data_IF_590193605475
#
_entry.id   IF_590193605475
#
_cell.length_a   1.000
_cell.length_b   1.000
_cell.length_c   1.000
_cell.angle_alpha   90.00
_cell.angle_beta   90.00
_cell.angle_gamma   90.00
#
_symmetry.space_group_name_H-M   'P 1'
#
loop_
_entity.id
_entity.type
_entity.pdbx_description
1 polymer ?
#
# COMPACT_ATOMS: atom_id res chain seq x y z
N UNK A 1 21.01 -18.70 -4.42
CA UNK A 1 19.44 -17.85 -4.34
C UNK A 1 18.53 -18.93 -4.57
N UNK A 2 17.53 -19.06 -3.61
CA UNK A 2 16.96 -20.15 -3.39
C UNK A 2 16.03 -20.82 -5.02
N UNK A 3 16.25 -21.69 -5.62
CA UNK A 3 15.15 -22.48 -6.33
C UNK A 3 14.11 -22.42 -6.20
N UNK A 4 13.47 -22.81 -4.39
CA UNK A 4 12.35 -23.11 -3.55
C UNK A 4 11.43 -21.61 -3.26
N UNK A 5 12.63 -20.29 -3.70
CA UNK A 5 11.49 -19.26 -3.25
C UNK A 5 10.76 -19.03 -5.10
N UNK A 6 11.49 -18.98 -5.54
CA UNK A 6 10.81 -18.62 -7.63
C UNK A 6 9.85 -19.75 -7.39
N UNK A 7 10.10 -21.08 -6.91
CA UNK A 7 9.04 -21.75 -6.78
C UNK A 7 7.66 -21.20 -6.00
N UNK A 8 8.03 -20.99 -4.97
CA UNK A 8 6.69 -20.35 -4.09
C UNK A 8 5.67 -19.50 -4.51
N UNK A 9 7.04 -18.14 -5.47
CA UNK A 9 5.60 -17.54 -6.18
C UNK A 9 5.23 -17.79 -7.11
N UNK A 10 5.87 -18.80 -7.89
CA UNK A 10 5.34 -18.95 -9.20
C UNK A 10 4.09 -19.73 -9.03
N UNK A 11 4.23 -21.12 -8.20
CA UNK A 11 2.75 -21.64 -7.71
C UNK A 11 1.93 -20.97 -6.83
N UNK A 12 2.17 -19.75 -6.04
CA UNK A 12 1.27 -18.80 -5.74
C UNK A 12 0.79 -18.02 -6.98
N UNK A 13 1.10 -17.68 -8.45
CA UNK A 13 0.35 -17.80 -9.55
C UNK A 13 -0.27 -18.54 -10.41
N UNK A 14 -0.02 -19.84 -9.87
CA UNK A 14 -0.22 -20.76 -10.71
C UNK A 14 -1.59 -21.38 -9.98
N UNK A 15 -1.62 -21.55 -8.82
CA UNK A 15 -2.45 -22.36 -7.74
C UNK A 15 -3.72 -21.43 -7.24
N UNK A 16 -3.57 -20.08 -7.25
CA UNK A 16 -4.21 -19.29 -7.21
C UNK A 16 -5.86 -18.82 -8.25
N UNK A 17 -6.67 -19.63 -8.36
CA UNK A 17 -7.90 -19.10 -8.86
C UNK A 17 -8.55 -18.06 -7.89
N UNK A 18 -8.45 -17.72 -6.39
CA UNK A 18 -8.86 -16.81 -5.56
C UNK A 18 -7.57 -15.55 -5.90
N UNK A 19 -8.09 -14.41 -4.95
CA UNK A 19 -7.22 -13.57 -4.81
C UNK A 19 -5.96 -14.13 -3.54
N UNK A 20 -4.80 -13.11 -4.23
CA UNK A 20 -3.50 -12.67 -3.28
C UNK A 20 -3.66 -12.47 -2.56
N UNK A 21 -2.99 -13.38 -1.07
CA UNK A 21 -3.02 -12.85 -0.13
C UNK A 21 -1.38 -13.08 0.28
N UNK A 22 -0.97 -11.43 1.43
CA UNK A 22 0.73 -11.49 1.09
C UNK A 22 0.54 -11.01 3.03
N UNK A 23 1.38 -12.16 3.93
CA UNK A 23 2.00 -11.34 5.50
C UNK A 23 2.74 -10.44 5.76
N UNK A 24 3.34 -10.23 6.73
CA UNK A 24 4.41 -9.14 6.80
C UNK A 24 5.41 -9.79 5.99
N UNK A 25 6.32 -11.02 6.09
CA UNK A 25 7.39 -11.72 5.68
C UNK A 25 7.20 -11.33 4.14
N UNK A 26 6.38 -11.94 3.37
CA UNK A 26 5.97 -11.02 1.56
C UNK A 26 5.81 -10.09 1.90
N UNK A 27 5.86 -9.10 2.75
CA UNK A 27 5.61 -8.07 2.24
C UNK A 27 7.19 -7.05 2.34
N UNK A 28 7.59 -7.67 3.15
CA UNK A 28 9.24 -7.26 3.70
C UNK A 28 10.21 -7.30 2.25
N UNK A 29 9.80 -8.94 1.73
CA UNK A 29 10.89 -9.40 0.59
C UNK A 29 10.29 -8.82 -0.89
N UNK A 30 8.91 -8.21 -0.71
CA UNK A 30 8.40 -7.94 -2.27
C UNK A 30 9.14 -6.14 -2.36
N UNK A 31 8.41 -5.10 -1.01
CA UNK A 31 8.57 -4.01 -1.01
C UNK A 31 10.24 -3.35 -1.00
N UNK A 32 10.43 -2.50 -1.35
CA UNK A 32 11.73 -1.52 -1.23
C UNK A 32 11.88 -0.83 0.39
N UNK A 33 11.43 -1.33 1.08
CA UNK A 33 10.88 -0.45 2.17
C UNK A 33 11.24 -1.30 3.46
N UNK A 34 11.71 -0.33 4.30
CA UNK A 34 12.69 -1.14 5.64
C UNK A 34 11.18 -1.69 6.52
N UNK A 35 11.30 -2.59 7.13
CA UNK A 35 10.40 -3.05 8.06
C UNK A 35 9.51 -1.98 8.81
N UNK A 36 10.82 -1.51 9.87
CA UNK A 36 10.61 0.13 10.63
C UNK A 36 9.25 0.92 9.89
N UNK A 37 9.72 0.95 8.77
CA UNK A 37 8.76 1.68 7.97
C UNK A 37 7.40 1.37 7.06
N UNK A 38 7.74 0.01 7.43
CA UNK A 38 6.19 -0.65 6.92
C UNK A 38 4.89 0.13 7.49
N UNK A 39 3.80 0.22 6.66
CA UNK A 39 2.69 1.07 7.53
C UNK A 39 1.42 0.05 6.75
N UNK A 40 1.66 -1.17 6.43
CA UNK A 40 0.22 -2.67 6.49
C UNK A 40 1.15 -3.98 6.79
N UNK A 41 0.17 -4.01 7.54
CA UNK A 41 0.58 -5.43 8.07
C UNK A 41 0.43 -6.41 7.67
N UNK A 42 -0.44 -6.30 6.64
CA UNK A 42 -1.09 -7.56 5.46
C UNK A 42 -2.03 -7.49 4.46
N UNK A 43 -1.77 -8.00 3.18
CA UNK A 43 -2.82 -7.94 2.46
C UNK A 43 -4.18 -9.06 2.08
N UNK A 44 -4.99 -8.73 2.41
CA UNK A 44 -6.13 -9.85 2.52
C UNK A 44 -6.59 -10.13 1.38
N UNK A 45 -6.53 -9.35 -0.06
CA UNK A 45 -6.64 -10.00 -1.13
C UNK A 45 -6.12 -8.95 -2.52
N UNK A 46 -5.53 -9.76 -2.93
CA UNK A 46 -4.30 -9.06 -4.33
C UNK A 46 -4.95 -9.49 -5.43
N UNK A 47 -4.87 -8.54 -6.47
CA UNK A 47 -5.02 -8.61 -7.95
C UNK A 47 -4.05 -7.88 -8.52
N UNK A 48 -2.68 -8.37 -9.38
CA UNK A 48 -1.57 -8.03 -9.62
C UNK A 48 -1.92 -6.79 -10.81
N UNK A 49 -1.17 -5.10 -10.41
CA UNK A 49 -1.53 -4.36 -11.58
C UNK A 49 -2.86 -3.84 -11.47
N UNK A 50 -4.14 -3.79 -10.54
CA UNK A 50 -5.30 -3.34 -10.68
C UNK A 50 -5.97 -3.05 -9.14
N UNK A 51 -5.82 -4.27 -8.41
CA UNK A 51 -6.32 -3.78 -7.08
C UNK A 51 -6.17 -4.44 -5.82
N UNK A 52 -5.80 -3.70 -4.40
CA UNK A 52 -5.73 -4.57 -3.30
C UNK A 52 -6.55 -4.25 -2.11
N UNK A 53 -6.64 -5.14 -1.24
CA UNK A 53 -7.50 -4.87 -0.02
C UNK A 53 -5.98 -5.18 1.27
N UNK A 54 -5.91 -4.06 2.24
CA UNK A 54 -5.09 -4.23 3.64
C UNK A 54 -5.28 -4.40 4.22
N UNK A 55 -4.62 -4.50 5.83
CA UNK A 55 -5.29 -4.28 7.04
C UNK A 55 -4.10 -3.36 7.48
N UNK A 56 -3.93 -2.61 8.77
CA UNK A 56 -2.79 -2.03 9.24
C UNK A 56 -3.78 -1.55 10.87
N UNK A 57 -2.85 -2.41 11.70
CA UNK A 57 -3.45 -2.21 13.14
C UNK A 57 -2.62 -1.11 13.45
N UNK A 58 -3.19 -0.15 14.02
CA UNK A 58 -2.81 1.10 15.10
C UNK A 58 -2.94 0.49 16.35
N UNK A 59 -2.00 1.46 17.06
CA UNK A 59 -1.60 1.08 18.18
C UNK A 59 -1.61 2.98 19.13
N UNK A 60 -1.94 2.77 20.16
CA UNK A 60 -1.42 3.84 21.08
C UNK A 60 0.09 4.81 21.25
N UNK A 61 0.43 3.26 21.55
CA UNK A 61 2.04 3.41 22.19
C UNK A 61 2.14 3.38 23.25
N UNK A 62 3.30 3.22 24.21
CA UNK A 62 3.13 3.79 25.40
C UNK A 62 3.03 5.37 25.05
N UNK A 63 2.10 6.18 26.39
CA UNK A 63 1.73 7.64 26.76
C UNK A 63 3.28 8.00 26.40
N UNK A 64 4.45 7.39 26.55
CA UNK A 64 5.43 8.54 26.70
C UNK A 64 5.77 9.23 24.88
N UNK A 65 5.29 8.09 24.10
CA UNK A 65 5.46 8.22 22.25
C UNK A 65 4.06 9.09 21.88
N UNK A 66 3.34 9.24 22.80
CA UNK A 66 2.39 9.89 22.00
C UNK A 66 2.58 11.12 20.99
N UNK A 67 2.30 11.36 20.40
CA UNK A 67 2.61 12.45 18.94
C UNK A 67 2.58 13.94 19.98
N UNK A 68 3.67 14.33 20.09
CA UNK A 68 3.96 15.60 19.96
C UNK A 68 3.32 16.60 21.41
N UNK A 69 3.29 16.02 22.59
CA UNK A 69 2.66 16.28 23.53
C UNK A 69 1.01 16.49 23.63
N UNK A 70 0.32 15.78 22.59
CA UNK A 70 -1.12 15.57 23.13
C UNK A 70 -1.09 14.03 23.89
N UNK A 71 -2.13 14.60 25.12
CA UNK A 71 -2.54 13.32 26.10
C UNK A 71 -3.08 12.37 24.97
N UNK A 72 -4.14 12.65 23.99
CA UNK A 72 -5.15 11.90 23.49
C UNK A 72 -4.43 11.28 22.13
N UNK A 73 -4.55 10.02 21.63
CA UNK A 73 -4.17 9.56 20.27
C UNK A 73 -4.88 9.85 19.52
N UNK A 74 -3.79 9.80 18.38
CA UNK A 74 -4.81 10.25 16.95
C UNK A 74 -3.46 9.71 15.64
N UNK A 75 -4.39 9.24 15.00
CA UNK A 75 -3.22 8.76 13.87
C UNK A 75 -3.50 10.06 13.20
N UNK A 76 -2.25 10.42 12.16
CA UNK A 76 -2.45 11.35 10.96
C UNK A 76 -3.09 10.80 9.67
N UNK A 77 -3.67 11.48 9.14
CA UNK A 77 -4.27 11.06 7.76
C UNK A 77 -3.36 11.06 6.58
N UNK A 78 -1.97 11.62 7.10
CA UNK A 78 -0.67 11.39 6.21
C UNK A 78 -0.35 10.20 5.90
N UNK A 79 -0.34 9.30 7.02
CA UNK A 79 0.11 7.67 7.40
C UNK A 79 -1.16 6.84 7.04
N UNK A 80 -2.12 7.54 6.87
CA UNK A 80 -3.30 6.46 5.90
C UNK A 80 -2.66 6.83 4.62
N UNK A 81 -2.71 7.92 3.97
CA UNK A 81 -2.42 7.98 2.99
C UNK A 81 -1.17 7.18 2.05
N UNK A 82 0.64 7.51 3.18
CA UNK A 82 1.29 6.78 2.86
C UNK A 82 0.86 4.84 2.81
N UNK A 83 0.41 4.55 3.73
CA UNK A 83 -0.11 3.21 3.28
C UNK A 83 -0.66 3.18 2.86
N UNK A 84 -1.84 3.87 1.68
CA UNK A 84 -2.94 3.42 0.37
C UNK A 84 -1.30 3.76 -0.58
N UNK A 85 -0.20 4.26 -0.76
CA UNK A 85 0.91 4.26 -1.35
C UNK A 85 1.45 3.53 -1.41
N UNK A 86 2.25 2.71 -0.47
CA UNK A 86 2.80 1.34 -0.11
C UNK A 86 1.90 -0.18 -0.93
N UNK A 87 0.73 0.13 -0.30
CA UNK A 87 -0.25 -0.55 -0.97
C UNK A 87 -0.34 -0.64 -2.54
N UNK A 88 -0.21 0.63 -3.40
CA UNK A 88 -0.20 0.55 -4.57
C UNK A 88 1.33 -0.08 -5.57
N UNK A 89 2.14 0.14 -4.27
CA UNK A 89 3.78 -0.24 -4.78
C UNK A 89 3.65 -2.20 -4.56
N UNK A 90 2.43 -2.45 -3.94
CA UNK A 90 2.27 -3.88 -3.85
C UNK A 90 1.66 -3.77 -4.96
N UNK A 91 0.79 -3.47 -5.99
CA UNK A 91 -0.10 -3.57 -6.97
C UNK A 91 0.98 -3.90 -8.15
N UNK A 92 1.52 -2.66 -7.62
CA UNK A 92 2.85 -2.45 -9.14
C UNK A 92 3.59 -3.41 -9.26
N UNK A 93 4.43 -3.55 -7.79
CA UNK A 93 5.29 -4.38 -8.12
C UNK A 93 5.07 -6.11 -7.96
N UNK A 94 3.95 -6.38 -7.85
CA UNK A 94 3.09 -7.86 -7.75
C UNK A 94 2.97 -7.88 -9.65
N UNK A 95 3.08 -6.99 -10.31
CA UNK A 95 2.77 -7.56 -11.98
C UNK A 95 3.61 -7.97 -12.41
N UNK A 96 5.08 -7.10 -12.11
CA UNK A 96 6.59 -7.62 -12.71
C UNK A 96 6.94 -8.96 -12.53
N UNK A 97 7.80 -9.29 -13.42
CA UNK A 97 8.46 -10.47 -13.73
C UNK A 97 9.73 -10.72 -12.53
N UNK A 98 9.77 -11.92 -11.65
CA UNK A 98 11.08 -11.98 -10.83
C UNK A 98 12.24 -12.11 -11.49
N UNK A 99 13.11 -11.26 -10.70
CA UNK A 99 14.67 -11.62 -10.63
C UNK A 99 14.73 -9.93 -11.95
N UNK A 100 13.77 -9.41 -12.04
CA UNK A 100 14.36 -8.05 -12.71
C UNK A 100 14.68 -7.14 -11.66
N UNK A 101 16.05 -6.15 -11.95
CA UNK A 101 15.92 -5.17 -11.18
C UNK A 101 15.29 -4.47 -11.81
N UNK A 102 14.36 -3.35 -10.74
CA UNK A 102 12.98 -2.83 -10.59
C UNK A 102 13.75 -1.38 -10.36
N UNK A 103 13.47 -0.58 -11.57
CA UNK A 103 13.44 0.76 -11.04
C UNK A 103 11.92 1.29 -10.13
N UNK A 104 12.19 1.52 -8.63
CA UNK A 104 11.23 1.41 -7.74
C UNK A 104 9.88 2.62 -8.40
N UNK A 105 9.33 2.40 -8.11
CA UNK A 105 7.52 2.91 -8.66
C UNK A 105 7.46 3.75 -7.08
N UNK A 106 6.97 5.39 -7.99
CA UNK A 106 7.58 6.91 -7.16
C UNK A 106 6.28 7.70 -7.06
N UNK A 107 5.62 7.64 -5.95
CA UNK A 107 4.36 8.87 -6.09
C UNK A 107 5.07 10.69 -6.56
N UNK A 108 3.98 10.63 -7.54
CA UNK A 108 4.24 11.91 -8.86
C UNK A 108 3.25 13.69 -8.35
N UNK A 109 2.34 12.67 -7.68
CA UNK A 109 1.21 13.84 -7.45
C UNK A 109 -0.06 13.63 -6.92
N UNK A 110 -0.41 13.79 -5.59
CA UNK A 110 -1.74 13.51 -5.31
C UNK A 110 -2.66 14.62 -5.97
N UNK A 111 -3.79 14.03 -6.52
CA UNK A 111 -4.76 14.88 -7.47
C UNK A 111 -5.76 14.99 -6.63
N UNK A 112 -6.49 14.21 -5.26
CA UNK A 112 -6.97 14.69 -4.12
C UNK A 112 -6.97 14.04 -3.13
N UNK A 113 -7.03 14.55 -2.09
CA UNK A 113 -7.34 13.99 -0.30
C UNK A 113 -8.40 14.52 0.62
N UNK A 114 -9.48 13.73 0.30
CA UNK A 114 -10.40 13.98 1.61
C UNK A 114 -10.25 13.46 2.92
N UNK A 115 -10.55 13.85 4.11
CA UNK A 115 -10.12 13.49 5.60
C UNK A 115 -11.77 13.64 6.18
N UNK A 116 -12.60 12.93 6.51
CA UNK A 116 -14.22 12.92 6.80
C UNK A 116 -13.94 12.68 8.28
N UNK A 117 -13.42 12.12 9.01
CA UNK A 117 -12.67 12.48 10.49
C UNK A 117 -11.49 12.15 11.06
N UNK A 118 -11.31 12.99 12.16
CA UNK A 118 -9.70 12.49 12.97
C UNK A 118 -10.06 11.16 13.56
N UNK A 119 -9.03 10.41 13.29
CA UNK A 119 -8.86 8.82 13.46
C UNK A 119 -8.37 9.34 15.49
N UNK A 120 -9.38 9.44 16.44
CA UNK A 120 -8.68 9.33 17.53
C UNK A 120 -9.11 8.26 18.74
N UNK A 121 -9.24 7.03 17.97
CA UNK A 121 -9.33 5.72 18.83
C UNK A 121 -7.63 4.84 18.16
N UNK A 122 -6.95 4.01 19.13
CA UNK A 122 -6.67 2.71 18.32
C UNK A 122 -7.86 1.74 18.01
N UNK A 123 -7.11 1.13 16.38
CA UNK A 123 -8.24 0.20 16.16
C UNK A 123 -7.60 -0.55 14.71
N UNK A 124 -8.49 -1.09 14.19
CA UNK A 124 -7.83 -1.69 12.39
C UNK A 124 -8.02 -0.77 11.36
N UNK A 125 -6.99 -0.55 10.75
CA UNK A 125 -7.32 0.31 8.89
C UNK A 125 -7.38 -0.71 8.30
N UNK A 126 -8.58 -0.75 7.18
CA UNK A 126 -8.82 -1.35 6.23
C UNK A 126 -8.46 -0.62 5.05
N UNK A 127 -7.14 -0.79 3.89
CA UNK A 127 -7.23 -0.39 3.26
C UNK A 127 -7.55 -0.65 1.79
N UNK A 128 -8.29 -0.35 1.09
CA UNK A 128 -8.78 -0.27 -0.53
C UNK A 128 -7.95 0.35 -1.25
N UNK A 129 -7.69 0.22 -2.13
CA UNK A 129 -6.97 0.59 -3.64
C UNK A 129 -6.89 0.42 -5.42
N UNK A 130 -7.15 0.96 -5.51
CA UNK A 130 -7.21 0.56 -7.38
C UNK A 130 -6.98 1.52 -8.31
N UNK A 131 -6.02 0.32 -9.38
CA UNK A 131 -5.96 1.24 -9.90
C UNK A 131 -6.60 1.49 -11.55
N UNK A 132 -6.66 2.58 -11.63
CA UNK A 132 -7.50 3.43 -12.64
C UNK A 132 -6.84 3.38 -14.20
N UNK A 133 -5.82 2.53 -14.29
CA UNK A 133 -4.95 2.62 -15.16
C UNK A 133 -3.76 3.81 -15.73
N UNK A 134 -3.52 3.98 -16.96
CA UNK A 134 -2.31 4.46 -17.07
C UNK A 134 -3.02 5.92 -17.82
N UNK A 135 -2.41 7.31 -17.03
CA UNK A 135 -2.62 8.28 -17.24
C UNK A 135 -1.24 9.28 -17.80
N UNK A 136 -1.99 9.97 -18.67
CA UNK A 136 -0.82 11.10 -19.59
C UNK A 136 -0.82 11.99 -18.77
N UNK A 137 0.66 12.13 -18.48
CA UNK A 137 1.22 13.51 -17.21
C UNK A 137 2.32 14.05 -18.39
N UNK A 138 2.28 14.93 -19.04
CA UNK A 138 3.10 15.66 -19.75
C UNK A 138 4.67 15.99 -19.09
N UNK A 139 4.94 16.27 -18.05
CA UNK A 139 5.58 16.55 -17.46
C UNK A 139 6.81 15.64 -17.00
N UNK A 140 6.26 14.57 -16.78
CA UNK A 140 6.67 12.94 -16.35
C UNK A 140 7.21 12.24 -17.38
N UNK A 141 8.54 12.08 -17.51
CA UNK A 141 9.08 11.23 -18.10
C UNK A 141 8.58 9.49 -17.52
N UNK A 142 8.28 8.64 -18.88
CA UNK A 142 7.68 7.11 -18.64
C UNK A 142 6.24 7.56 -18.20
N UNK A 143 5.63 6.18 -18.16
CA UNK A 143 4.44 5.35 -17.64
C UNK A 143 4.11 5.74 -16.60
N UNK A 144 2.77 6.53 -16.21
CA UNK A 144 2.52 7.15 -15.05
C UNK A 144 1.12 6.12 -15.15
N UNK A 145 0.80 5.68 -13.50
CA UNK A 145 -0.46 4.53 -13.47
C UNK A 145 -1.16 5.77 -12.35
N UNK A 146 -2.52 5.98 -12.66
CA UNK A 146 -3.62 6.58 -11.61
C UNK A 146 -4.34 5.15 -10.38
N UNK A 147 -4.30 6.22 -9.36
CA UNK A 147 -4.58 4.95 -7.91
C UNK A 147 -5.89 5.96 -7.06
N UNK A 148 -7.18 5.00 -7.06
CA UNK A 148 -7.62 5.89 -6.10
C UNK A 148 -7.72 4.63 -4.89
N UNK A 149 -8.16 5.39 -3.38
CA UNK A 149 -8.50 4.33 -2.73
C UNK A 149 -9.33 5.32 -1.01
N UNK A 150 -9.34 3.81 -0.26
CA UNK A 150 -9.81 4.86 0.83
C UNK A 150 -9.48 3.82 1.85
N UNK A 151 -9.09 4.26 3.25
CA UNK A 151 -8.93 3.91 4.51
C UNK A 151 -10.27 3.82 5.37
N UNK A 152 -10.31 2.79 5.93
CA UNK A 152 -11.83 2.78 6.51
C UNK A 152 -11.58 2.48 8.01
N UNK A 153 -12.13 2.73 8.90
CA UNK A 153 -12.17 1.78 10.16
C UNK A 153 -13.47 1.80 11.06
N UNK A 154 -13.65 0.87 11.11
CA UNK A 154 -15.30 0.62 11.68
C UNK A 154 -16.47 0.10 10.68
N UNK A 155 -16.00 0.54 9.93
CA UNK A 155 -16.63 0.41 8.39
C UNK A 155 -17.14 1.76 7.95
N UNK A 156 -16.21 2.74 8.03
CA UNK A 156 -16.43 3.96 7.98
C UNK A 156 -15.46 4.65 7.44
N UNK A 157 -15.40 5.53 6.89
CA UNK A 157 -14.68 5.81 5.85
C UNK A 157 -13.80 7.18 6.05
N UNK A 158 -12.48 7.01 7.00
CA UNK A 158 -11.23 8.06 7.33
C UNK A 158 -10.89 8.89 6.51
N UNK A 159 -10.05 8.30 5.15
CA UNK A 159 -9.45 9.06 4.15
C UNK A 159 -10.21 8.30 3.11
N UNK A 160 -9.95 9.20 1.97
CA UNK A 160 -10.35 8.62 0.42
C UNK A 160 -9.30 9.90 -0.52
N UNK A 161 -8.73 9.10 -1.12
CA UNK A 161 -7.64 9.95 -2.24
C UNK A 161 -8.03 9.11 -3.51
N UNK A 162 -6.81 10.40 -4.03
CA UNK A 162 -6.97 9.50 -6.00
C UNK A 162 -5.03 10.37 -5.86
N UNK A 163 -4.53 9.91 -6.52
CA UNK A 163 -2.91 9.80 -6.85
C UNK A 163 -2.50 8.99 -8.15
N UNK A 164 -1.09 9.77 -8.49
CA UNK A 164 -0.15 8.95 -9.47
C UNK A 164 0.89 8.85 -9.11
N UNK A 165 1.22 7.76 -9.61
CA UNK A 165 2.63 6.70 -10.06
C UNK A 165 3.12 6.73 -10.50
N UNK A 166 4.58 6.84 -10.97
CA UNK A 166 5.30 6.58 -11.75
C UNK A 166 5.82 5.21 -11.95
N UNK A 167 5.32 4.65 -12.73
CA UNK A 167 5.28 2.88 -13.10
C UNK A 167 7.41 2.53 -13.06
N UNK A 168 7.45 1.68 -12.26
CA UNK A 168 8.85 1.06 -12.52
C UNK A 168 9.46 0.20 -13.84
N UNK A 169 10.30 0.66 -14.27
CA UNK A 169 10.91 0.22 -15.38
C UNK A 169 11.52 -1.43 -15.17
N UNK A 170 11.48 -2.33 -15.65
CA UNK A 170 12.46 -3.69 -15.30
C UNK A 170 13.54 -2.86 -16.28
#
# INVERSE_FOLDING_TARGET
MNDSENDRWSLHRQASTGALQLDATDLEELLPIQRDRLLIDRVLALRPGMHAIAEKAVSAGPREQQFRGREEFTFPSTHAFSAMEQLSLVIMISELPLGQTIDVPALVSIASMNVSAELVEPGLLHLNVRSTGIVDIQEVEGEVLGFEGTVSVNGEDFVTATWHMKKGKP
#
